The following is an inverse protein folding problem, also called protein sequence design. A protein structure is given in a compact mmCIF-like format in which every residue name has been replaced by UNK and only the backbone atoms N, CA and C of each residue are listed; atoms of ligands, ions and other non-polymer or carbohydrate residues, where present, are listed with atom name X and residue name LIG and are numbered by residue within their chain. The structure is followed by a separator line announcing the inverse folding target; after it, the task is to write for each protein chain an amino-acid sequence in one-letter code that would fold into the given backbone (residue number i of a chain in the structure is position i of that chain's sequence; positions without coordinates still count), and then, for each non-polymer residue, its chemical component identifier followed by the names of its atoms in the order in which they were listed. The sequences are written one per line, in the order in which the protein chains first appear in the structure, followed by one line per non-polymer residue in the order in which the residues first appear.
data_IF_091713367691
#
_entry.id   IF_091713367691
#
_cell.length_a   1.000
_cell.length_b   1.000
_cell.length_c   1.000
_cell.angle_alpha   90.00
_cell.angle_beta   90.00
_cell.angle_gamma   90.00
#
_symmetry.space_group_name_H-M   'P 1'
#
loop_
_entity.id
_entity.type
_entity.pdbx_description
1 polymer ?
#
# COMPACT_ATOMS: atom_id res chain seq x y z
N UNK A 1 -22.62 33.71 9.87
CA UNK A 1 -21.78 33.52 8.36
C UNK A 1 -20.57 32.56 9.17
N UNK A 2 -20.76 30.89 8.88
CA UNK A 2 -19.79 30.05 9.17
C UNK A 2 -18.64 30.05 8.32
N UNK A 3 -17.17 30.80 8.72
CA UNK A 3 -15.89 31.06 7.67
C UNK A 3 -15.60 29.36 7.89
N UNK A 4 -15.51 28.85 6.50
CA UNK A 4 -14.81 27.31 6.04
C UNK A 4 -13.55 27.94 6.16
N UNK A 5 -12.59 28.12 7.18
CA UNK A 5 -11.15 28.93 6.46
C UNK A 5 -10.57 27.83 6.24
N UNK A 6 -10.50 26.83 6.01
CA UNK A 6 -9.31 25.98 4.95
C UNK A 6 -10.26 25.41 4.31
N UNK A 7 -9.71 24.70 2.70
CA UNK A 7 -10.02 23.91 1.35
C UNK A 7 -10.62 22.77 1.82
N UNK A 8 -9.53 22.14 2.71
CA UNK A 8 -9.82 20.82 2.96
C UNK A 8 -10.47 20.52 4.52
N UNK A 9 -11.76 19.43 4.37
CA UNK A 9 -12.60 19.62 5.62
C UNK A 9 -11.75 18.16 5.97
N UNK A 10 -10.59 18.27 7.11
CA UNK A 10 -9.74 17.08 7.63
C UNK A 10 -10.06 17.55 9.48
N UNK A 11 -10.81 16.39 10.28
CA UNK A 11 -10.70 17.02 11.36
C UNK A 11 -9.75 16.50 12.37
N UNK A 12 -8.95 17.35 13.32
CA UNK A 12 -7.97 17.34 13.82
C UNK A 12 -8.41 16.17 14.69
N UNK A 13 -9.20 15.62 15.07
CA UNK A 13 -9.43 14.18 15.51
C UNK A 13 -9.17 12.55 14.61
N UNK A 14 -9.73 13.00 13.87
CA UNK A 14 -9.07 12.39 12.18
C UNK A 14 -7.31 12.37 12.39
N UNK A 15 -6.49 13.03 12.17
CA UNK A 15 -5.14 13.13 12.83
C UNK A 15 -4.74 12.84 14.07
N UNK A 16 -5.21 12.29 15.28
CA UNK A 16 -5.05 12.42 16.10
C UNK A 16 -4.97 10.51 16.78
N UNK A 17 -6.30 10.31 15.78
CA UNK A 17 -6.57 8.80 15.68
C UNK A 17 -5.82 7.94 14.80
N UNK A 18 -4.98 8.88 14.00
CA UNK A 18 -4.15 8.21 12.82
C UNK A 18 -2.56 7.95 13.51
N UNK A 19 -2.67 9.03 14.48
CA UNK A 19 -1.45 9.13 15.01
C UNK A 19 -1.51 7.58 16.27
N UNK A 20 -2.29 7.65 16.73
CA UNK A 20 -2.51 6.36 17.66
C UNK A 20 -2.22 5.32 16.99
N UNK A 21 -2.60 4.90 15.78
CA UNK A 21 -2.39 3.78 15.11
C UNK A 21 -1.04 4.01 14.71
N UNK A 22 -0.45 4.76 14.14
CA UNK A 22 1.00 5.05 14.06
C UNK A 22 2.01 4.71 14.99
N UNK A 23 1.79 4.87 16.28
CA UNK A 23 2.31 4.70 17.20
C UNK A 23 2.33 3.38 17.61
N UNK A 24 0.82 2.73 17.54
CA UNK A 24 0.95 1.50 18.10
C UNK A 24 1.57 0.06 16.90
N UNK A 25 2.09 0.79 16.31
CA UNK A 25 2.96 0.11 14.92
C UNK A 25 4.49 0.13 15.25
N UNK A 26 4.91 1.08 16.14
CA UNK A 26 5.98 1.75 16.12
C UNK A 26 6.91 1.95 15.32
N UNK A 27 8.00 1.88 14.72
CA UNK A 27 8.85 1.76 13.81
C UNK A 27 10.27 2.62 13.71
N UNK A 28 10.82 3.24 12.82
CA UNK A 28 12.24 3.66 12.61
C UNK A 28 11.86 5.09 12.50
N UNK A 29 13.02 6.03 12.83
CA UNK A 29 13.16 7.40 12.51
C UNK A 29 13.13 7.40 10.93
N UNK A 30 12.44 8.64 9.65
CA UNK A 30 12.55 8.89 8.60
C UNK A 30 13.90 9.44 8.30
N UNK A 31 13.94 10.34 7.14
CA UNK A 31 15.17 11.24 7.29
C UNK A 31 15.36 12.31 7.81
N UNK A 32 14.44 12.64 8.45
CA UNK A 32 14.31 13.66 10.09
C UNK A 32 15.35 12.99 11.17
N UNK A 33 15.56 12.24 10.90
CA UNK A 33 15.62 10.96 12.13
C UNK A 33 14.92 11.50 13.41
N UNK A 34 13.99 11.84 13.70
CA UNK A 34 13.08 11.84 14.60
C UNK A 34 12.19 10.95 14.94
N UNK A 35 12.30 9.88 16.33
CA UNK A 35 11.63 9.07 16.91
C UNK A 35 10.42 9.39 17.06
N UNK A 36 9.47 8.01 17.18
CA UNK A 36 8.47 8.67 18.13
C UNK A 36 8.17 9.50 19.12
N UNK A 37 8.98 8.78 20.35
CA UNK A 37 9.69 9.52 21.30
C UNK A 37 9.38 10.72 21.00
N UNK A 38 10.43 11.25 20.55
CA UNK A 38 11.11 12.42 20.04
C UNK A 38 9.63 13.71 19.75
N UNK A 39 8.75 12.71 18.92
CA UNK A 39 7.94 13.53 17.98
C UNK A 39 6.65 13.71 19.12
N UNK A 40 6.74 12.77 20.11
CA UNK A 40 5.38 13.20 21.41
C UNK A 40 5.95 14.40 22.27
N UNK A 41 7.42 14.57 22.35
CA UNK A 41 7.71 15.93 23.51
C UNK A 41 6.84 16.76 23.18
N UNK A 42 6.43 17.32 21.91
CA UNK A 42 5.93 18.04 21.50
C UNK A 42 4.64 18.16 20.51
N UNK A 43 3.86 16.77 21.37
CA UNK A 43 3.13 15.50 20.05
C UNK A 43 1.67 17.11 20.08
N UNK A 44 1.48 18.14 20.71
CA UNK A 44 0.28 19.15 20.65
C UNK A 44 0.45 19.68 19.24
N UNK A 45 1.87 20.42 19.13
CA UNK A 45 2.37 21.10 18.20
C UNK A 45 2.78 20.49 16.51
N UNK A 46 3.26 19.29 16.73
CA UNK A 46 3.47 18.22 15.43
C UNK A 46 2.32 17.88 14.81
N UNK A 47 1.27 17.39 15.78
CA UNK A 47 -0.11 17.38 15.00
C UNK A 47 -0.79 18.36 14.81
N UNK A 48 -0.57 19.66 15.03
CA UNK A 48 -1.33 20.59 14.90
C UNK A 48 -0.69 21.50 13.50
N UNK A 49 0.69 21.08 13.11
CA UNK A 49 1.03 21.27 12.39
C UNK A 49 1.15 20.37 10.81
N UNK A 50 0.94 19.07 11.56
CA UNK A 50 0.20 17.89 10.01
C UNK A 50 -1.15 18.47 9.47
N UNK A 51 -2.15 18.62 10.57
CA UNK A 51 -3.60 19.56 10.46
C UNK A 51 -3.41 20.55 9.60
N UNK A 52 -2.82 21.22 10.01
CA UNK A 52 -2.69 22.89 9.36
C UNK A 52 -2.65 22.29 8.03
N UNK A 53 -1.34 22.00 7.56
CA UNK A 53 -0.78 21.68 6.44
C UNK A 53 -1.67 20.76 5.51
N UNK A 54 -2.19 19.80 5.94
CA UNK A 54 -3.54 18.97 5.16
C UNK A 54 -4.33 19.67 4.83
N UNK A 55 -4.74 20.22 5.76
CA UNK A 55 -6.28 21.12 5.52
C UNK A 55 -6.46 22.25 4.84
N UNK A 56 -5.03 22.57 4.72
CA UNK A 56 -4.46 24.08 3.21
C UNK A 56 -4.25 23.32 2.23
N UNK A 57 -3.32 22.20 1.86
CA UNK A 57 -3.38 21.56 0.67
C UNK A 57 -1.72 21.84 0.99
N UNK A 58 -1.25 22.19 1.36
CA UNK A 58 -0.05 22.73 1.89
C UNK A 58 1.29 21.58 2.42
N UNK A 59 0.80 20.52 2.59
CA UNK A 59 1.13 19.62 2.98
C UNK A 59 2.48 18.78 1.90
N UNK A 60 3.84 19.15 1.94
CA UNK A 60 4.36 18.10 0.95
C UNK A 60 5.50 16.95 1.36
N UNK A 61 5.09 15.92 0.89
CA UNK A 61 6.20 14.89 1.88
C UNK A 61 7.53 15.47 1.65
N UNK A 62 8.28 14.85 2.58
CA UNK A 62 9.63 14.93 2.57
C UNK A 62 10.16 13.72 1.93
N UNK A 63 11.10 13.68 1.61
CA UNK A 63 12.09 12.48 0.98
C UNK A 63 11.64 11.58 1.92
N UNK A 64 12.03 10.14 1.44
CA UNK A 64 11.61 8.96 2.23
C UNK A 64 12.92 8.31 2.66
N UNK A 65 13.27 7.90 3.55
CA UNK A 65 14.73 7.49 3.94
C UNK A 65 14.90 5.75 3.07
N UNK A 66 16.04 5.76 2.44
CA UNK A 66 16.35 4.07 1.53
C UNK A 66 16.80 3.46 2.68
N UNK A 67 16.52 2.50 3.23
CA UNK A 67 17.28 1.45 4.16
C UNK A 67 17.41 0.11 3.17
N UNK A 68 18.55 0.01 3.19
CA UNK A 68 18.82 -1.45 2.71
C UNK A 68 18.89 -2.65 3.53
N UNK A 69 18.05 -3.53 3.79
CA UNK A 69 18.10 -5.03 4.00
C UNK A 69 18.47 -5.98 3.27
N UNK A 70 19.34 -7.10 4.02
CA UNK A 70 19.44 -7.86 3.37
C UNK A 70 18.31 -8.76 2.95
N UNK A 71 18.32 -9.61 1.60
CA UNK A 71 17.36 -10.93 1.81
C UNK A 71 17.88 -12.30 1.84
N UNK A 72 17.21 -12.59 2.69
CA UNK A 72 17.65 -14.28 2.82
C UNK A 72 17.92 -15.50 1.89
N UNK A 73 17.70 -14.94 0.74
CA UNK A 73 18.32 -15.56 -0.59
C UNK A 73 19.35 -14.73 -1.44
N UNK A 74 20.07 -13.84 -0.88
CA UNK A 74 21.18 -13.19 -1.46
C UNK A 74 20.37 -11.76 -2.02
N UNK A 75 21.06 -10.72 -2.08
CA UNK A 75 20.39 -9.14 -2.64
C UNK A 75 20.16 -8.06 -1.92
N UNK A 76 19.86 -7.32 -1.87
CA UNK A 76 19.41 -6.03 -1.06
C UNK A 76 17.83 -5.58 -1.63
N UNK A 77 17.28 -5.76 -0.70
CA UNK A 77 15.87 -4.84 -0.79
C UNK A 77 15.28 -3.26 0.11
N UNK A 78 15.61 -2.56 -0.70
CA UNK A 78 15.40 -1.16 -0.06
C UNK A 78 14.08 -0.66 0.50
N UNK A 79 13.58 -0.67 1.76
CA UNK A 79 12.43 -0.56 1.85
C UNK A 79 12.62 0.88 2.66
N UNK A 80 11.74 2.10 1.55
CA UNK A 80 11.31 3.73 1.99
C UNK A 80 10.51 3.52 3.43
N UNK A 81 11.46 4.55 4.35
CA UNK A 81 11.07 4.96 5.72
C UNK A 81 10.95 6.19 5.88
N UNK A 82 9.29 6.67 5.97
CA UNK A 82 8.88 7.86 5.68
C UNK A 82 8.75 8.49 7.15
N UNK A 83 8.77 9.58 7.49
CA UNK A 83 9.22 10.94 8.96
C UNK A 83 7.99 9.58 9.25
N UNK A 84 7.95 10.40 10.88
CA UNK A 84 6.67 10.05 11.77
C UNK A 84 5.63 10.98 11.40
N UNK A 85 5.82 12.36 10.84
CA UNK A 85 4.52 12.87 10.79
C UNK A 85 4.04 12.55 9.30
N UNK A 86 5.34 11.94 8.31
CA UNK A 86 4.40 11.66 6.72
C UNK A 86 3.36 10.32 6.98
N UNK A 87 3.96 9.23 7.99
CA UNK A 87 3.38 8.16 8.57
C UNK A 87 1.84 8.30 9.07
N UNK A 88 1.96 9.52 9.67
CA UNK A 88 0.57 9.96 9.98
C UNK A 88 -0.34 10.90 9.19
N UNK A 89 0.23 11.27 8.29
CA UNK A 89 -0.63 11.63 7.24
C UNK A 89 -0.78 10.98 6.56
N UNK A 90 -0.17 10.31 6.01
CA UNK A 90 -0.49 9.06 5.44
C UNK A 90 -1.78 7.93 5.79
N UNK A 91 -1.65 7.75 7.14
CA UNK A 91 -2.20 7.08 7.94
C UNK A 91 -4.00 7.40 7.92
N UNK A 92 -4.15 9.39 7.75
CA UNK A 92 -4.76 9.95 8.03
C UNK A 92 -5.67 9.59 6.17
N UNK A 93 -4.96 9.81 5.24
CA UNK A 93 -5.68 9.28 4.28
C UNK A 93 -5.61 7.71 4.00
N UNK A 94 -4.90 7.26 4.67
CA UNK A 94 -5.55 5.57 3.94
C UNK A 94 -6.90 5.19 5.29
N UNK A 95 -7.26 5.75 6.29
CA UNK A 95 -8.18 5.69 6.93
C UNK A 95 -9.79 6.15 6.11
N UNK A 96 -9.48 6.99 5.23
CA UNK A 96 -10.20 7.47 4.45
C UNK A 96 -10.79 6.88 3.43
N UNK A 97 -9.57 6.31 2.91
CA UNK A 97 -9.78 5.46 1.23
C UNK A 97 -9.88 4.06 1.47
N UNK A 98 -9.38 3.37 2.62
CA UNK A 98 -9.58 2.27 3.00
C UNK A 98 -10.53 1.15 2.82
N UNK A 99 -11.99 1.95 3.75
CA UNK A 99 -13.49 1.43 4.17
C UNK A 99 -13.81 1.24 1.99
N UNK A 100 -13.41 2.14 1.59
CA UNK A 100 -14.31 2.09 0.38
C UNK A 100 -13.56 1.17 -0.50
N UNK A 101 -12.41 1.18 -0.61
CA UNK A 101 -11.22 -0.24 -1.84
C UNK A 101 -11.71 -1.18 -0.80
N UNK A 102 -11.61 -1.40 0.23
CA UNK A 102 -11.86 -3.35 0.67
C UNK A 102 -13.52 -3.33 0.29
N UNK A 103 -14.36 -2.75 -0.11
CA UNK A 103 -15.68 -3.32 -0.66
C UNK A 103 -15.82 -3.56 -1.75
N UNK A 104 -14.48 -3.45 -2.34
CA UNK A 104 -14.76 -4.10 -3.79
C UNK A 104 -13.69 -5.19 -4.20
N UNK A 105 -12.79 -5.55 -2.62
CA UNK A 105 -11.51 -6.29 -3.09
C UNK A 105 -12.17 -7.82 -2.84
N UNK A 106 -11.95 -8.78 -3.88
CA UNK A 106 -11.99 -10.06 -4.01
C UNK A 106 -11.69 -11.33 -2.79
N UNK A 107 -12.86 -11.63 -2.70
CA UNK A 107 -12.60 -12.49 -1.33
C UNK A 107 -11.02 -13.28 -0.84
N UNK A 108 -10.82 -14.01 -2.35
CA UNK A 108 -9.87 -14.34 -2.37
C UNK A 108 -7.92 -13.89 -2.18
N UNK A 109 -8.50 -12.32 -2.23
CA UNK A 109 -7.07 -11.11 -1.59
C UNK A 109 -7.03 -11.23 -0.49
N UNK A 110 -6.27 -11.65 0.48
CA UNK A 110 -5.62 -11.89 2.01
C UNK A 110 -4.98 -10.79 2.35
N UNK A 111 -3.68 -10.45 1.48
CA UNK A 111 -2.37 -9.75 2.19
C UNK A 111 -2.96 -8.44 2.31
N UNK A 112 -2.66 -8.14 3.61
CA UNK A 112 -2.61 -6.38 4.26
C UNK A 112 -3.88 -6.01 4.24
N UNK A 113 -4.95 -6.92 4.50
CA UNK A 113 -6.34 -6.37 4.43
C UNK A 113 -6.68 -6.45 5.96
N UNK A 114 -8.09 -5.58 6.51
CA UNK A 114 -8.34 -5.43 7.87
C UNK A 114 -9.36 -6.79 7.87
N UNK A 115 -9.42 -6.98 9.17
CA UNK A 115 -10.15 -8.60 9.26
C UNK A 115 -9.69 -10.11 8.09
N UNK A 116 -8.53 -10.39 7.03
CA UNK A 116 -7.87 -11.26 6.77
C UNK A 116 -6.24 -11.61 7.16
N UNK A 117 -6.64 -12.38 7.20
CA UNK A 117 -4.88 -13.40 7.41
C UNK A 117 -4.11 -14.13 6.61
N UNK A 118 -3.16 -14.35 6.76
CA UNK A 118 -2.32 -15.45 6.32
C UNK A 118 -2.75 -17.15 6.27
N UNK A 119 -3.17 -17.15 7.83
CA UNK A 119 -3.86 -18.66 8.13
C UNK A 119 -5.09 -18.83 7.14
N UNK A 120 -6.27 -17.55 6.91
CA UNK A 120 -7.12 -17.83 6.67
C UNK A 120 -6.81 -18.38 4.91
N UNK A 121 -6.05 -17.73 4.41
CA UNK A 121 -5.14 -17.78 2.95
C UNK A 121 -4.97 -19.54 2.80
N UNK A 122 -4.42 -19.84 4.11
CA UNK A 122 -3.31 -21.27 3.36
C UNK A 122 -4.61 -22.07 4.11
N UNK A 123 -5.61 -21.84 5.41
CA UNK A 123 -6.77 -22.62 5.35
C UNK A 123 -7.71 -23.17 3.76
N UNK A 124 -7.95 -22.09 3.13
CA UNK A 124 -8.65 -21.82 1.57
C UNK A 124 -7.86 -23.11 0.56
N UNK A 125 -6.29 -22.66 0.52
CA UNK A 125 -5.60 -23.11 -0.18
C UNK A 125 -5.61 -24.59 -0.04
N UNK A 126 -5.66 -25.18 1.26
CA UNK A 126 -5.52 -26.28 1.92
C UNK A 126 -7.08 -27.43 1.46
N UNK A 127 -7.62 -26.68 1.64
CA UNK A 127 -9.06 -27.32 0.99
C UNK A 127 -9.28 -27.19 -0.53
N UNK A 128 -8.75 -26.44 -1.12
CA UNK A 128 -8.57 -26.29 -2.53
C UNK A 128 -7.69 -27.46 -3.22
N UNK A 129 -6.48 -27.94 -2.49
CA UNK A 129 -5.90 -28.52 -2.91
C UNK A 129 -6.22 -30.59 -2.98
N UNK A 130 -7.45 -30.46 -2.05
CA UNK A 130 -8.41 -31.77 -2.40
C UNK A 130 -9.12 -32.61 -3.75
N UNK A 131 -9.40 -30.78 -4.22
CA UNK A 131 -10.22 -30.88 -5.47
C UNK A 131 -9.21 -30.55 -6.83
N UNK A 132 -8.09 -30.06 -6.31
CA UNK A 132 -7.26 -29.52 -7.48
C UNK A 132 -6.02 -30.25 -7.66
N UNK A 133 -5.81 -31.14 -8.38
CA UNK A 133 -4.12 -31.97 -8.51
C UNK A 133 -3.17 -30.75 -9.03
N UNK A 134 -3.74 -30.02 -9.29
CA UNK A 134 -2.42 -29.25 -10.04
C UNK A 134 -2.70 -28.03 -9.36
N UNK A 135 -1.39 -26.83 -9.38
CA UNK A 135 -1.53 -25.27 -8.79
C UNK A 135 -0.40 -24.47 -9.19
N UNK A 136 -0.26 -23.37 -9.74
CA UNK A 136 0.37 -22.57 -10.15
C UNK A 136 0.83 -21.91 -9.31
N UNK A 137 2.00 -21.84 -8.69
CA UNK A 137 2.39 -20.81 -7.26
C UNK A 137 3.38 -19.52 -8.17
N UNK A 138 3.33 -18.69 -7.64
CA UNK A 138 4.12 -17.10 -8.46
C UNK A 138 4.00 -16.26 -7.63
N UNK A 139 4.81 -15.46 -7.93
CA UNK A 139 5.33 -14.48 -6.69
C UNK A 139 5.97 -13.13 -7.90
N UNK A 140 5.44 -11.79 -7.58
CA UNK A 140 5.24 -10.44 -8.37
C UNK A 140 6.58 -10.03 -7.69
N UNK A 141 7.52 -9.75 -9.02
CA UNK A 141 9.08 -9.56 -8.84
C UNK A 141 9.06 -8.22 -8.72
N UNK A 142 9.60 -7.40 -7.19
CA UNK A 142 9.41 -6.23 -6.70
C UNK A 142 8.31 -5.30 -7.61
N UNK A 143 7.03 -5.56 -7.11
CA UNK A 143 5.64 -5.02 -6.93
C UNK A 143 5.66 -4.01 -7.04
N UNK A 144 6.02 -3.14 -5.81
CA UNK A 144 6.51 -1.90 -5.10
C UNK A 144 7.30 -1.33 -5.79
N UNK A 145 7.99 -1.83 -6.60
CA UNK A 145 9.68 -1.03 -6.94
C UNK A 145 8.77 -0.44 -8.75
N UNK A 146 7.91 -1.58 -9.04
CA UNK A 146 7.50 -1.06 -10.60
C UNK A 146 6.01 -1.11 -10.88
N UNK A 147 5.03 -1.05 -10.07
CA UNK A 147 3.81 -0.01 -9.99
C UNK A 147 3.66 0.88 -10.89
N UNK A 148 2.83 0.67 -11.74
CA UNK A 148 2.75 2.12 -12.77
C UNK A 148 2.05 3.09 -12.04
N UNK A 149 2.25 4.73 -12.18
CA UNK A 149 1.76 5.53 -11.24
C UNK A 149 0.16 5.66 -12.43
N UNK A 150 0.14 5.67 -13.73
CA UNK A 150 -0.39 6.40 -14.21
C UNK A 150 -2.09 4.93 -14.22
N UNK A 151 -1.79 3.91 -14.36
CA UNK A 151 -2.83 2.95 -14.32
C UNK A 151 -2.74 2.42 -12.66
N UNK A 152 -2.16 3.29 -11.87
CA UNK A 152 -2.33 3.20 -10.56
C UNK A 152 -3.64 4.41 -9.75
N UNK A 153 -3.12 5.28 -10.98
CA UNK A 153 -4.10 6.63 -10.38
C UNK A 153 -5.60 6.43 -11.04
N UNK A 154 -5.54 6.30 -12.29
CA UNK A 154 -6.64 5.80 -12.76
C UNK A 154 -7.82 4.59 -12.04
N UNK A 155 -6.97 3.74 -11.52
CA UNK A 155 -7.62 2.79 -10.51
C UNK A 155 -8.55 3.59 -9.10
N UNK A 156 -7.60 4.58 -9.22
CA UNK A 156 -7.48 5.35 -7.63
C UNK A 156 -9.39 5.65 -8.38
N UNK A 157 -8.88 6.85 -9.15
CA UNK A 157 -10.08 8.03 -9.89
C UNK A 157 -11.71 7.18 -9.89
N UNK A 158 -11.36 5.85 -9.90
CA UNK A 158 -12.72 5.15 -10.33
C UNK A 158 -13.66 5.39 -9.00
N UNK A 159 -12.60 5.03 -7.71
CA UNK A 159 -13.29 4.74 -6.16
C UNK A 159 -13.23 5.90 -5.48
N UNK A 160 -11.68 6.53 -5.22
CA UNK A 160 -11.55 7.46 -4.25
C UNK A 160 -12.44 8.58 -5.13
N UNK A 161 -13.18 8.99 -4.37
CA UNK A 161 -13.81 10.47 -4.55
C UNK A 161 -13.18 11.83 -3.75
N UNK A 162 -12.37 11.54 -2.75
CA UNK A 162 -11.75 12.43 -1.88
C UNK A 162 -10.81 13.37 -2.41
N UNK A 163 -10.36 14.39 -2.64
CA UNK A 163 -10.01 15.16 -4.11
C UNK A 163 -8.60 15.07 -2.86
N UNK A 164 -8.92 15.99 -1.79
CA UNK A 164 -7.95 15.78 -0.81
C UNK A 164 -6.62 14.32 -0.90
N UNK A 165 -7.56 13.64 -0.49
CA UNK A 165 -6.67 12.21 -0.64
C UNK A 165 -5.87 11.65 -1.61
N UNK A 166 -6.51 12.35 -2.94
CA UNK A 166 -5.88 11.62 -4.15
C UNK A 166 -4.93 12.54 -4.28
N UNK A 167 -5.09 13.77 -3.97
CA UNK A 167 -3.61 15.16 -4.01
C UNK A 167 -2.81 14.32 -2.92
N UNK A 168 -2.88 14.03 -2.01
CA UNK A 168 -1.52 13.49 -0.95
C UNK A 168 -1.28 11.96 -1.75
N UNK A 169 -2.03 11.52 -2.12
CA UNK A 169 -1.48 9.95 -3.00
C UNK A 169 -0.65 10.71 -4.33
N UNK A 170 -0.91 11.31 -5.00
CA UNK A 170 -0.29 11.80 -6.22
C UNK A 170 1.10 12.45 -5.65
N UNK A 171 1.58 12.91 -4.43
CA UNK A 171 2.52 13.31 -4.02
C UNK A 171 3.30 13.12 -3.42
N UNK A 172 2.92 11.82 -2.50
CA UNK A 172 3.49 10.59 -1.98
C UNK A 172 3.96 9.53 -2.90
N UNK A 173 3.33 9.18 -4.28
CA UNK A 173 4.32 8.47 -5.48
C UNK A 173 5.18 9.23 -5.54
N UNK A 174 5.28 9.95 -5.75
CA UNK A 174 6.21 10.86 -6.69
C UNK A 174 8.19 11.35 -5.54
N UNK A 175 7.21 11.06 -4.04
CA UNK A 175 7.93 11.73 -3.61
C UNK A 175 9.49 11.23 -3.12
N UNK A 176 10.62 11.39 -3.21
CA UNK A 176 12.25 10.94 -4.26
C UNK A 176 12.90 10.25 -2.75
N UNK A 177 13.55 9.13 -2.90
CA UNK A 177 14.25 8.26 -2.28
C UNK A 177 15.41 8.66 -1.47
N UNK A 178 15.86 9.03 -0.40
CA UNK A 178 17.26 9.62 0.13
C UNK A 178 17.73 8.76 0.56
N UNK A 179 19.15 8.31 -0.25
CA UNK A 179 20.11 7.31 0.40
C UNK A 179 20.78 7.93 1.62
N UNK A 180 21.78 6.90 1.84
CA UNK A 180 22.26 7.42 3.25
C UNK A 180 23.23 8.22 2.50
N UNK A 181 24.27 8.43 1.55
CA UNK A 181 25.18 9.37 1.33
C UNK A 181 24.36 10.70 1.07
N UNK A 182 23.10 11.04 0.88
CA UNK A 182 21.91 12.06 0.80
C UNK A 182 21.44 12.07 -0.52
N UNK A 183 22.13 11.26 -1.20
CA UNK A 183 21.64 11.43 -2.52
C UNK A 183 20.48 11.10 -3.15
N UNK A 184 19.48 11.98 -3.91
CA UNK A 184 18.28 11.95 -4.02
C UNK A 184 17.64 10.85 -5.30
N UNK A 185 16.98 10.34 -5.15
CA UNK A 185 16.67 9.26 -6.35
C UNK A 185 15.04 9.78 -6.48
N UNK A 186 14.61 10.27 -7.94
CA UNK A 186 13.71 10.86 -8.14
C UNK A 186 12.73 9.22 -8.63
N UNK A 187 11.77 9.41 -8.36
CA UNK A 187 10.40 8.04 -8.47
C UNK A 187 9.37 8.59 -9.64
N UNK A 188 9.35 7.54 -10.42
CA UNK A 188 8.75 7.58 -11.53
C UNK A 188 7.85 6.61 -12.07
N UNK A 189 8.23 5.27 -10.57
CA UNK A 189 7.25 4.20 -10.53
C UNK A 189 7.54 3.70 -9.67
N UNK A 190 6.56 2.47 -8.76
CA UNK A 190 6.46 1.85 -7.77
C UNK A 190 5.52 2.93 -6.71
N UNK A 191 5.67 2.25 -5.72
CA UNK A 191 4.66 2.89 -4.28
C UNK A 191 6.02 2.78 -2.77
N UNK A 192 6.50 3.45 -1.88
CA UNK A 192 7.47 3.77 -0.79
C UNK A 192 7.42 2.24 -0.12
N UNK A 193 7.85 1.22 -0.17
CA UNK A 193 7.79 0.33 0.94
C UNK A 193 8.07 0.12 2.01
N UNK A 194 7.21 0.80 2.36
CA UNK A 194 7.14 1.12 4.28
C UNK A 194 5.94 2.13 4.48
N UNK A 195 5.74 2.59 3.24
CA UNK A 195 4.61 3.78 3.13
C UNK A 195 3.10 3.11 4.25
N UNK A 196 2.74 3.62 4.78
CA UNK A 196 1.67 3.37 5.49
C UNK A 196 0.28 3.01 4.55
N UNK A 197 0.14 4.16 3.38
CA UNK A 197 -0.91 4.05 2.35
C UNK A 197 -0.63 2.75 1.29
N UNK A 198 0.56 2.61 1.36
CA UNK A 198 1.36 1.75 0.22
C UNK A 198 1.23 0.77 -0.01
N UNK A 199 0.39 -0.51 0.85
CA UNK A 199 -0.21 -1.76 1.03
C UNK A 199 -1.69 -1.26 0.58
N UNK A 200 -2.44 -0.58 0.54
CA UNK A 200 -3.97 -0.85 -0.04
C UNK A 200 -3.52 0.00 -1.57
N UNK A 201 -2.64 0.60 -1.93
CA UNK A 201 -2.78 1.48 -3.00
C UNK A 201 -1.86 -0.45 -4.10
N UNK A 202 -1.63 -0.91 -3.47
CA UNK A 202 -1.01 -2.23 -4.21
C UNK A 202 -1.59 -2.99 -4.36
N UNK A 203 -2.74 -3.39 -3.12
CA UNK A 203 -3.80 -4.39 -3.60
C UNK A 203 -4.97 -3.32 -4.61
N UNK A 204 -4.79 -2.20 -4.24
CA UNK A 204 -5.50 -1.98 -5.54
C UNK A 204 -5.12 -1.93 -6.74
N UNK A 205 -3.61 -1.69 -7.64
CA UNK A 205 -3.19 -2.29 -8.46
C UNK A 205 -3.94 -3.49 -9.05
N UNK A 206 -3.11 -4.64 -8.29
CA UNK A 206 -3.49 -6.33 -8.44
C UNK A 206 -4.68 -6.55 -8.75
N UNK A 207 -5.99 -5.74 -7.75
CA UNK A 207 -7.25 -6.29 -7.98
C UNK A 207 -7.95 -5.73 -9.39
N UNK A 208 -7.31 -4.98 -9.94
CA UNK A 208 -7.70 -4.53 -11.53
C UNK A 208 -6.19 -5.67 -12.38
N UNK A 209 -5.29 -5.55 -12.10
CA UNK A 209 -4.40 -6.44 -13.10
C UNK A 209 -3.96 -7.74 -13.03
N UNK A 210 -4.95 -8.49 -11.50
CA UNK A 210 -4.79 -9.76 -11.25
C UNK A 210 -6.06 -10.43 -11.21
N UNK A 211 -6.80 -9.96 -9.80
CA UNK A 211 -7.84 -10.49 -9.26
C UNK A 211 -9.22 -10.49 -10.16
N UNK A 212 -9.12 -9.17 -10.96
CA UNK A 212 -10.26 -9.11 -11.61
C UNK A 212 -10.38 -10.07 -13.12
N UNK A 213 -8.88 -9.64 -13.02
CA UNK A 213 -8.79 -10.44 -14.82
C UNK A 213 -8.92 -12.04 -14.33
N UNK A 214 -8.44 -12.90 -13.30
CA UNK A 214 -8.61 -14.03 -13.42
C UNK A 214 -10.08 -14.48 -12.98
N UNK A 215 -10.99 -13.47 -12.39
CA UNK A 215 -12.31 -13.87 -12.05
C UNK A 215 -12.97 -13.91 -13.80
N UNK A 216 -12.91 -12.91 -14.29
CA UNK A 216 -13.07 -12.62 -15.59
C UNK A 216 -12.71 -13.73 -16.74
N UNK A 217 -11.28 -14.31 -17.17
CA UNK A 217 -10.85 -14.97 -18.52
C UNK A 217 -10.61 -16.49 -17.60
N UNK A 218 -10.70 -16.72 -16.35
CA UNK A 218 -10.40 -18.20 -15.32
C UNK A 218 -11.32 -18.53 -14.64
N UNK A 219 -12.54 -18.09 -14.70
CA UNK A 219 -13.46 -18.64 -14.02
C UNK A 219 -13.58 -19.81 -13.15
N UNK A 220 -13.06 -20.54 -13.87
CA UNK A 220 -12.96 -22.43 -13.03
C UNK A 220 -11.60 -22.42 -12.42
N UNK A 221 -10.94 -21.45 -12.43
CA UNK A 221 -9.14 -21.07 -11.30
C UNK A 221 -9.47 -20.86 -10.28
N UNK A 222 -9.79 -21.28 -9.50
CA UNK A 222 -10.10 -20.54 -8.17
C UNK A 222 -8.43 -20.39 -7.77
N UNK A 223 -7.99 -19.34 -7.03
CA UNK A 223 -7.23 -18.91 -6.69
C UNK A 223 -6.61 -18.32 -5.30
N UNK A 224 -5.73 -17.88 -4.82
CA UNK A 224 -5.46 -17.01 -3.37
C UNK A 224 -3.99 -16.29 -4.00
N UNK A 225 -4.38 -15.55 -2.89
CA UNK A 225 -2.98 -14.16 -3.16
C UNK A 225 -2.92 -13.48 -1.57
N UNK A 226 -2.21 -13.16 -1.43
CA UNK A 226 -0.95 -12.31 -0.28
C UNK A 226 -0.33 -11.30 -0.73
N UNK A 227 -0.71 -10.56 -0.98
CA UNK A 227 0.25 -9.16 -1.57
C UNK A 227 0.78 -9.88 -2.73
N UNK A 228 1.92 -10.00 -2.80
CA UNK A 228 2.53 -10.34 -4.35
C UNK A 228 2.66 -11.45 -4.36
N UNK A 229 2.61 -12.29 -3.44
CA UNK A 229 2.61 -14.17 -3.35
C UNK A 229 1.14 -14.67 -3.40
N UNK A 230 1.18 -15.78 -4.42
CA UNK A 230 -0.05 -16.17 -5.22
C UNK A 230 -0.14 -17.46 -5.32
N UNK A 231 -1.68 -18.37 -5.65
CA UNK A 231 -1.50 -19.40 -6.20
C UNK A 231 -2.87 -19.56 -7.20
N UNK A 232 -2.88 -20.04 -7.93
CA UNK A 232 -3.98 -20.77 -8.88
C UNK A 232 -3.90 -22.00 -8.89
N UNK A 233 -5.38 -22.19 -8.53
CA UNK A 233 -5.60 -23.95 -8.89
C UNK A 233 -6.07 -24.65 -10.04
N UNK A 234 -5.34 -25.66 -10.48
CA UNK A 234 -5.62 -25.64 -11.71
C UNK A 234 -6.21 -27.39 -11.89
N UNK A 235 -6.61 -27.71 -12.66
CA UNK A 235 -7.43 -29.36 -12.90
C UNK A 235 -5.99 -30.26 -13.39
N UNK A 236 -5.91 -29.27 -14.29
CA UNK A 236 -4.46 -30.20 -15.46
C UNK A 236 -2.83 -29.88 -15.38
N UNK A 237 -1.92 -30.20 -15.73
CA UNK A 237 -0.97 -29.07 -15.68
C UNK A 237 -0.90 -28.41 -16.86
N UNK A 238 -1.34 -29.12 -17.59
CA UNK A 238 -1.46 -28.24 -19.24
C UNK A 238 -2.82 -26.90 -18.97
N UNK A 239 -3.42 -26.39 -18.51
CA UNK A 239 -4.10 -25.25 -17.56
C UNK A 239 -3.29 -24.44 -17.15
N UNK A 240 -2.27 -25.12 -16.02
CA UNK A 240 -1.17 -24.56 -15.42
C UNK A 240 -0.05 -23.54 -16.32
N UNK A 241 0.42 -24.85 -17.27
CA UNK A 241 1.41 -24.15 -18.05
C UNK A 241 0.72 -22.61 -19.17
N UNK A 242 -0.92 -23.15 -19.12
CA UNK A 242 -1.17 -22.22 -20.20
C UNK A 242 -1.20 -20.81 -19.55
N UNK A 243 -2.37 -21.01 -18.09
CA UNK A 243 -2.50 -19.98 -17.38
C UNK A 243 -0.63 -18.61 -17.09
N UNK A 244 -0.16 -20.02 -16.80
CA UNK A 244 1.63 -19.35 -16.36
C UNK A 244 1.70 -18.52 -18.03
N UNK A 245 1.69 -18.89 -19.46
CA UNK A 245 2.06 -18.20 -20.51
C UNK A 245 1.20 -16.79 -20.68
N UNK A 246 -0.32 -17.12 -19.81
CA UNK A 246 -0.60 -15.56 -20.14
C UNK A 246 -0.35 -15.09 -19.21
N UNK A 247 0.21 -14.76 -17.84
CA UNK A 247 0.47 -14.22 -17.15
C UNK A 247 2.46 -13.53 -17.26
N UNK A 248 2.90 -13.91 -18.41
CA UNK A 248 4.13 -14.44 -18.60
C UNK A 248 4.40 -12.80 -19.96
N UNK A 249 2.77 -12.85 -20.27
CA UNK A 249 2.76 -11.94 -22.16
C UNK A 249 2.56 -10.37 -21.25
#
# INVERSE_FOLDING_TARGET
MSATTKPFAIDKWQVYEAYQAVKANAGAAGVDQQSIEAFEQDLKGNLYKIWNRMSSGSYFPPPVKAVAIPKKNGGVRILGVPTVADRVAQMVVKRVIEPELEARFLPDSYGYRPGRSALEAVAVTRQRCWQYPWALEFDIKGLFDNIDHALLLRALEKHVKCEWAMLYIKRWLTAPLQHADGTLEERTKGTPQGGVVSPVLANLFLHYTFDVWMTKHYPDNPWCRYADDGLVHCRTEQEAQALRAALDA
#
